data_IF_229385418814
#
_entry.id   IF_229385418814
#
_cell.length_a   1.000
_cell.length_b   1.000
_cell.length_c   1.000
_cell.angle_alpha   90.00
_cell.angle_beta   90.00
_cell.angle_gamma   90.00
#
_symmetry.space_group_name_H-M   'P 1'
#
loop_
_entity.id
_entity.type
_entity.pdbx_description
1 polymer ?
#
# COMPACT_ATOMS: atom_id res chain seq x y z
N UNK A 1 -8.68 -2.71 -0.32
CA UNK A 1 -9.06 -1.57 0.29
C UNK A 1 -10.48 -2.20 0.89
N UNK A 2 -11.40 -2.76 -0.36
CA UNK A 2 -12.63 -3.13 0.08
C UNK A 2 -12.28 -4.17 1.01
N UNK A 3 -11.43 -5.43 0.75
CA UNK A 3 -11.25 -6.48 1.70
C UNK A 3 -10.71 -5.80 3.08
N UNK A 4 -10.12 -4.89 3.14
CA UNK A 4 -9.72 -3.84 4.70
C UNK A 4 -10.98 -3.19 5.07
N UNK A 5 -11.77 -2.89 4.31
CA UNK A 5 -13.16 -2.22 5.38
C UNK A 5 -14.39 -3.33 5.72
N UNK A 6 -14.68 -4.77 4.50
CA UNK A 6 -14.90 -5.65 5.42
C UNK A 6 -14.70 -6.06 6.64
N UNK A 7 -12.75 -6.48 6.33
CA UNK A 7 -12.15 -7.07 8.11
C UNK A 7 -12.32 -6.01 9.12
N UNK A 8 -12.29 -4.62 9.09
CA UNK A 8 -12.24 -3.72 9.94
C UNK A 8 -14.06 -4.06 10.42
N UNK A 9 -14.75 -4.05 9.69
CA UNK A 9 -16.45 -4.04 10.25
C UNK A 9 -16.77 -5.60 11.17
N UNK A 10 -15.96 -6.43 10.68
CA UNK A 10 -15.55 -8.01 11.24
C UNK A 10 -14.58 -8.02 12.49
N UNK A 11 -13.61 -7.27 12.43
CA UNK A 11 -12.67 -7.40 13.32
C UNK A 11 -12.49 -6.27 14.61
N UNK A 12 -12.78 -5.01 14.06
CA UNK A 12 -12.97 -3.95 15.05
C UNK A 12 -13.91 -3.14 15.45
N UNK A 13 -15.40 -4.26 14.57
CA UNK A 13 -16.72 -3.82 15.02
C UNK A 13 -17.00 -2.24 15.03
N UNK A 14 -16.56 -1.85 13.99
CA UNK A 14 -16.62 -0.28 13.53
C UNK A 14 -18.33 -0.35 12.65
N UNK A 15 -19.01 0.76 12.67
CA UNK A 15 -20.13 0.60 12.76
C UNK A 15 -20.24 1.19 10.95
N UNK A 16 -21.10 -0.04 10.26
CA UNK A 16 -21.47 0.47 9.12
C UNK A 16 -22.17 1.49 8.57
N UNK A 17 -21.74 2.89 8.12
CA UNK A 17 -22.18 4.18 7.68
C UNK A 17 -22.41 3.84 6.46
N UNK A 18 -23.81 5.05 5.90
CA UNK A 18 -24.09 4.42 4.24
C UNK A 18 -22.49 5.29 3.74
N UNK A 19 -22.06 6.20 4.19
CA UNK A 19 -20.94 6.72 3.26
C UNK A 19 -19.67 5.16 2.96
N UNK A 20 -20.06 4.70 4.07
CA UNK A 20 -18.94 3.53 4.12
C UNK A 20 -19.41 2.54 2.34
N UNK A 21 -20.80 2.49 2.71
CA UNK A 21 -21.57 1.59 1.37
C UNK A 21 -21.07 2.57 0.20
N UNK A 22 -21.24 3.59 -0.21
CA UNK A 22 -21.42 4.49 -1.33
C UNK A 22 -19.54 4.45 -1.40
N UNK A 23 -18.53 4.37 -0.88
CA UNK A 23 -16.93 4.69 -1.35
C UNK A 23 -17.37 3.39 -1.19
N UNK A 24 -17.38 2.00 -0.85
CA UNK A 24 -16.91 0.69 -1.50
C UNK A 24 -17.39 0.41 -2.91
N UNK A 25 -18.91 1.05 -3.11
CA UNK A 25 -19.30 0.92 -4.89
C UNK A 25 -18.35 1.65 -5.66
N UNK A 26 -18.24 3.19 -5.36
CA UNK A 26 -16.94 3.91 -5.45
C UNK A 26 -15.88 3.01 -6.74
N UNK A 27 -15.46 2.79 -4.58
CA UNK A 27 -13.85 1.74 -5.39
C UNK A 27 -14.38 0.92 -6.55
N UNK A 28 -15.36 0.02 -6.20
CA UNK A 28 -15.51 -1.39 -6.53
C UNK A 28 -15.81 -0.51 -8.25
N UNK A 29 -16.39 0.35 -9.10
CA UNK A 29 -16.60 0.62 -9.77
C UNK A 29 -15.38 1.36 -10.12
N UNK A 30 -14.43 2.01 -9.79
CA UNK A 30 -12.74 2.99 -10.39
C UNK A 30 -12.17 2.11 -11.05
N UNK A 31 -12.08 0.83 -9.59
CA UNK A 31 -11.17 -0.51 -10.09
C UNK A 31 -11.51 -1.56 -11.66
N UNK A 32 -13.04 -1.63 -11.46
CA UNK A 32 -13.45 -2.43 -12.71
C UNK A 32 -13.33 -1.42 -13.81
N UNK A 33 -13.09 -0.28 -13.86
CA UNK A 33 -12.98 0.71 -15.30
C UNK A 33 -11.35 0.90 -15.55
N UNK A 34 -10.98 0.61 -14.21
CA UNK A 34 -9.08 0.44 -14.56
C UNK A 34 -8.92 -0.73 -14.69
N UNK A 35 -9.17 -1.73 -14.78
CA UNK A 35 -9.06 -3.34 -15.37
C UNK A 35 -9.45 -3.67 -16.60
N UNK A 36 -10.90 -3.04 -16.91
CA UNK A 36 -11.40 -3.41 -18.12
C UNK A 36 -10.56 -2.32 -19.21
N UNK A 37 -9.83 -1.34 -19.07
CA UNK A 37 -8.67 -0.79 -19.71
C UNK A 37 -7.87 -1.36 -19.95
N UNK A 38 -6.83 -2.01 -19.41
CA UNK A 38 -5.48 -2.69 -19.15
C UNK A 38 -6.05 -4.05 -20.10
N UNK A 39 -6.92 -4.27 -20.39
CA UNK A 39 -6.90 -5.84 -20.86
C UNK A 39 -6.57 -5.66 -22.95
N UNK A 40 -6.69 -4.86 -22.87
CA UNK A 40 -6.12 -4.56 -24.28
C UNK A 40 -4.29 -4.70 -24.57
N UNK A 41 -3.74 -4.32 -23.48
CA UNK A 41 -2.21 -4.18 -23.30
C UNK A 41 -1.72 -5.61 -22.60
N UNK A 42 -2.20 -6.35 -21.44
CA UNK A 42 -2.10 -7.40 -20.80
C UNK A 42 -2.01 -8.54 -21.86
N UNK A 43 -3.06 -8.94 -22.37
CA UNK A 43 -3.77 -9.95 -22.60
C UNK A 43 -2.74 -10.84 -23.74
N UNK A 44 -1.69 -9.91 -24.12
CA UNK A 44 -0.60 -10.46 -25.08
C UNK A 44 0.73 -11.15 -24.79
N UNK A 45 1.10 -11.09 -23.32
CA UNK A 45 1.85 -11.83 -22.87
C UNK A 45 2.01 -12.67 -22.14
N UNK A 46 0.93 -12.75 -21.17
CA UNK A 46 0.68 -13.79 -19.60
C UNK A 46 -0.21 -14.55 -20.14
N UNK A 47 0.36 -16.38 -20.48
CA UNK A 47 -0.54 -17.16 -20.25
C UNK A 47 -0.45 -17.52 -18.74
N UNK A 48 0.29 -17.23 -17.89
CA UNK A 48 0.40 -17.39 -16.60
C UNK A 48 -0.39 -17.05 -15.56
N UNK A 49 -1.46 -18.09 -14.75
CA UNK A 49 -2.47 -17.37 -14.14
C UNK A 49 -1.88 -17.10 -12.85
N UNK A 50 -0.60 -17.52 -12.62
CA UNK A 50 0.23 -16.77 -11.37
C UNK A 50 0.28 -15.62 -10.70
N UNK A 51 0.35 -14.83 -12.00
CA UNK A 51 0.10 -13.62 -11.16
C UNK A 51 -1.43 -12.71 -10.66
N UNK A 52 -2.39 -13.77 -10.69
CA UNK A 52 -3.75 -13.42 -10.26
C UNK A 52 -3.59 -13.77 -8.69
N UNK A 53 -3.05 -14.93 -8.70
CA UNK A 53 -2.73 -15.28 -7.35
C UNK A 53 -1.95 -14.43 -6.20
N UNK A 54 -0.72 -14.00 -6.92
CA UNK A 54 0.05 -13.33 -6.47
C UNK A 54 -0.40 -11.87 -5.55
N UNK A 55 -1.73 -11.63 -7.01
CA UNK A 55 -2.11 -10.02 -6.66
C UNK A 55 -3.52 -10.50 -5.47
N UNK A 56 -3.92 -11.05 -5.61
CA UNK A 56 -5.15 -11.94 -4.28
C UNK A 56 -4.17 -11.89 -3.10
N UNK A 57 -3.20 -13.11 -3.04
CA UNK A 57 -2.17 -13.19 -1.80
C UNK A 57 -2.18 -11.23 -1.17
N UNK A 58 -1.65 -10.60 -2.05
CA UNK A 58 -0.88 -9.47 -1.62
C UNK A 58 -2.24 -8.56 -1.07
N UNK A 59 -3.45 -8.42 -1.83
CA UNK A 59 -4.56 -7.88 -1.37
C UNK A 59 -4.86 -8.61 -0.12
N UNK A 60 -4.79 -9.51 0.56
CA UNK A 60 -5.30 -10.11 1.54
C UNK A 60 -3.73 -9.71 2.67
N UNK A 61 -3.03 -9.85 2.65
CA UNK A 61 -1.85 -9.46 3.74
C UNK A 61 -1.69 -8.29 3.72
N UNK A 62 -2.05 -6.94 2.73
CA UNK A 62 -2.02 -5.55 3.12
C UNK A 62 -3.31 -5.53 3.67
N UNK A 63 -4.29 -6.44 3.70
CA UNK A 63 -5.52 -5.68 4.67
C UNK A 63 -5.53 -6.14 5.72
N UNK A 64 -4.58 -7.29 6.22
CA UNK A 64 -4.76 -7.77 7.44
C UNK A 64 -3.58 -7.01 8.13
N UNK A 65 -2.15 -6.66 7.02
CA UNK A 65 -1.87 -5.42 7.61
C UNK A 65 -1.95 -4.52 8.33
N UNK A 66 -3.17 -3.47 7.76
CA UNK A 66 -3.79 -2.48 7.94
C UNK A 66 -4.80 -3.05 9.27
N UNK A 67 -5.68 -4.23 9.39
CA UNK A 67 -6.33 -4.14 10.66
C UNK A 67 -5.70 -4.27 11.68
N UNK A 68 -4.52 -5.42 11.57
CA UNK A 68 -3.39 -5.90 12.70
C UNK A 68 -2.60 -4.57 12.87
N UNK A 69 -2.63 -3.35 12.41
CA UNK A 69 -1.72 -2.20 12.56
C UNK A 69 -2.88 -1.52 13.54
N UNK A 70 -3.85 -1.66 13.20
CA UNK A 70 -5.09 -0.70 14.22
C UNK A 70 -4.95 -1.47 15.39
N UNK A 71 -5.24 -3.00 15.62
CA UNK A 71 -5.57 -3.24 16.85
C UNK A 71 -3.62 -3.36 17.14
N UNK A 72 -2.82 -3.43 16.53
CA UNK A 72 -1.49 -3.65 17.57
C UNK A 72 -0.87 -1.41 18.34
N UNK A 73 -1.72 -0.79 17.52
CA UNK A 73 -1.40 0.46 18.17
C UNK A 73 -2.73 1.11 18.96
N UNK A 74 -3.61 -0.27 19.50
CA UNK A 74 -4.33 0.28 20.30
C UNK A 74 -3.99 0.35 21.63
N UNK A 75 -3.77 1.57 22.73
CA UNK A 75 -3.46 1.44 23.62
C UNK A 75 -1.40 2.02 23.86
N UNK A 76 -0.85 2.02 22.51
CA UNK A 76 0.50 2.43 22.58
C UNK A 76 0.49 3.77 21.52
N UNK A 77 1.73 4.77 21.87
CA UNK A 77 1.71 6.02 21.33
C UNK A 77 2.32 5.02 19.83
N UNK A 78 1.49 6.01 18.60
CA UNK A 78 1.66 5.39 17.04
C UNK A 78 2.70 5.47 16.38
N UNK A 79 3.94 6.56 17.47
CA UNK A 79 5.28 6.71 16.95
C UNK A 79 5.85 5.03 17.54
N UNK A 80 5.92 5.14 18.45
CA UNK A 80 6.42 3.62 19.12
C UNK A 80 5.86 2.33 18.40
N UNK A 81 4.39 2.07 17.62
CA UNK A 81 3.99 1.14 16.93
C UNK A 81 4.92 1.30 15.72
N UNK A 82 5.08 2.70 15.08
CA UNK A 82 5.85 2.69 13.99
C UNK A 82 6.88 2.52 14.25
N UNK A 83 7.65 2.54 14.86
CA UNK A 83 9.21 2.00 15.64
C UNK A 83 9.28 0.58 15.09
N UNK A 84 8.60 -0.26 16.37
CA UNK A 84 8.61 -1.53 16.49
C UNK A 84 8.38 -2.50 14.41
N UNK A 85 7.39 -1.84 14.47
CA UNK A 85 7.14 -2.28 12.99
C UNK A 85 8.36 -2.39 12.12
N UNK A 86 8.71 -1.30 12.20
CA UNK A 86 10.05 -0.77 10.89
C UNK A 86 11.03 -1.81 11.42
N UNK A 87 11.14 -1.82 12.93
CA UNK A 87 12.73 -2.85 13.03
C UNK A 87 11.71 -4.35 12.50
N UNK A 88 11.01 -4.79 13.07
CA UNK A 88 10.65 -6.41 12.35
C UNK A 88 10.59 -6.33 10.71
N UNK A 89 10.05 -5.25 9.96
CA UNK A 89 10.70 -5.19 8.29
C UNK A 89 11.80 -5.05 8.31
N UNK A 90 12.54 -4.42 8.72
CA UNK A 90 14.10 -4.49 8.48
C UNK A 90 15.14 -5.24 9.19
N UNK A 91 14.67 -6.26 9.87
CA UNK A 91 15.63 -7.65 10.56
C UNK A 91 14.59 -8.58 9.23
N UNK A 92 13.71 -8.71 8.61
CA UNK A 92 12.97 -9.79 8.15
C UNK A 92 13.63 -9.05 6.27
N UNK A 93 13.98 -8.06 6.36
CA UNK A 93 14.65 -7.58 4.85
C UNK A 93 16.17 -7.82 4.84
N UNK A 94 16.76 -8.07 6.23
CA UNK A 94 18.15 -8.61 6.04
C UNK A 94 18.27 -9.95 6.53
N UNK A 95 17.24 -10.48 6.62
CA UNK A 95 17.05 -12.20 6.52
C UNK A 95 17.31 -12.26 5.04
N UNK A 96 15.90 -11.96 4.62
CA UNK A 96 15.96 -12.01 2.91
C UNK A 96 17.04 -11.92 1.92
N UNK A 97 17.91 -10.98 2.33
CA UNK A 97 19.02 -10.38 1.72
C UNK A 97 20.24 -11.56 2.07
N UNK A 98 20.35 -12.13 3.43
CA UNK A 98 21.10 -13.22 3.80
C UNK A 98 20.97 -14.82 3.08
N UNK A 99 19.61 -14.99 3.31
CA UNK A 99 19.18 -16.09 2.85
C UNK A 99 19.85 -16.06 0.89
N UNK A 100 19.00 -14.91 0.55
CA UNK A 100 19.32 -14.82 -1.48
C UNK A 100 20.58 -15.13 -1.44
N UNK A 101 21.72 -14.84 -0.86
CA UNK A 101 23.09 -14.19 -0.91
C UNK A 101 23.26 -13.19 -1.52
N UNK A 102 22.60 -12.22 -1.45
CA UNK A 102 22.71 -11.34 -2.75
C UNK A 102 23.31 -9.78 -1.99
N UNK A 103 24.33 -10.54 -0.77
CA UNK A 103 25.56 -9.12 0.10
C UNK A 103 25.95 -8.68 -0.48
N UNK A 104 26.80 -9.33 -1.39
CA UNK A 104 27.91 -8.46 -2.13
C UNK A 104 27.32 -7.47 -3.20
N UNK A 105 25.81 -7.92 -3.22
CA UNK A 105 25.42 -6.10 -4.40
C UNK A 105 25.36 -5.52 -3.31
N UNK A 106 25.21 -5.43 -2.25
CA UNK A 106 24.95 -3.56 -1.82
C UNK A 106 26.17 -3.18 -1.68
N UNK A 107 26.94 -3.69 -1.66
CA UNK A 107 28.42 -3.29 -1.55
C UNK A 107 28.92 -2.63 -3.10
N UNK A 108 27.76 -2.94 -4.16
CA UNK A 108 28.12 -2.69 -5.51
C UNK A 108 26.71 -1.55 -6.12
N UNK A 109 26.47 -0.52 -5.03
CA UNK A 109 25.62 0.35 -4.91
C UNK A 109 26.24 1.78 -5.32
N UNK A 110 25.47 2.56 -6.55
CA UNK A 110 26.71 3.66 -6.48
C UNK A 110 26.28 4.65 -5.15
N UNK A 111 26.32 6.03 -4.61
CA UNK A 111 26.22 7.03 -4.20
C UNK A 111 25.14 7.86 -4.31
N UNK A 112 24.52 7.39 -5.67
CA UNK A 112 23.62 8.58 -6.36
C UNK A 112 22.37 7.54 -5.66
N UNK A 113 22.43 6.12 -6.18
CA UNK A 113 21.53 5.47 -5.99
C UNK A 113 20.91 5.08 -4.43
N UNK A 114 22.20 4.81 -4.29
CA UNK A 114 22.03 4.92 -2.37
C UNK A 114 21.78 6.25 -1.56
N UNK A 115 21.80 7.41 -2.58
CA UNK A 115 21.05 8.62 -2.11
C UNK A 115 19.41 8.63 -2.42
N UNK A 116 19.11 8.52 -3.23
CA UNK A 116 17.55 8.34 -3.88
C UNK A 116 16.80 7.11 -2.85
N UNK A 117 17.60 5.92 -2.63
CA UNK A 117 17.15 5.18 -1.57
C UNK A 117 16.60 5.40 -0.41
N UNK A 118 17.79 6.28 0.31
CA UNK A 118 17.29 6.68 1.18
C UNK A 118 16.62 7.98 1.74
N UNK A 119 16.85 8.48 0.09
CA UNK A 119 15.57 9.45 0.74
C UNK A 119 14.16 9.01 0.40
N UNK A 120 13.76 8.31 -0.45
CA UNK A 120 12.77 7.45 -1.07
C UNK A 120 12.21 6.91 0.81
N UNK A 121 13.55 5.95 1.27
CA UNK A 121 13.15 5.68 3.16
C UNK A 121 12.81 6.53 3.99
N UNK A 122 13.17 7.96 3.77
CA UNK A 122 12.90 8.77 5.09
C UNK A 122 11.11 9.29 4.51
N UNK A 123 10.85 9.45 3.09
CA UNK A 123 9.49 9.78 2.97
C UNK A 123 8.66 8.54 3.09
N UNK A 124 8.96 7.47 3.18
CA UNK A 124 8.30 5.96 3.08
C UNK A 124 8.01 6.22 4.61
N UNK A 125 8.87 6.83 5.81
CA UNK A 125 8.80 6.55 7.22
C UNK A 125 8.07 7.69 7.70
N UNK A 126 8.32 8.92 7.02
CA UNK A 126 6.84 9.73 7.29
C UNK A 126 5.42 9.61 7.04
N UNK A 127 5.08 8.70 5.95
CA UNK A 127 4.11 8.60 5.15
C UNK A 127 3.36 7.17 6.10
N UNK A 128 4.21 6.41 6.70
CA UNK A 128 3.92 5.02 7.79
C UNK A 128 4.08 5.99 9.37
N UNK A 129 4.40 7.23 9.83
CA UNK A 129 3.85 8.01 11.19
C UNK A 129 3.00 8.24 10.58
N UNK A 130 2.36 9.20 10.25
CA UNK A 130 1.03 9.78 9.39
C UNK A 130 -0.52 8.89 9.55
N UNK A 131 0.14 7.80 8.81
CA UNK A 131 -0.66 6.42 8.21
C UNK A 131 -1.41 5.98 9.95
N UNK A 132 0.08 5.74 10.64
CA UNK A 132 -0.34 4.63 12.19
C UNK A 132 -0.91 5.89 12.78
N UNK A 133 -0.85 7.23 13.16
CA UNK A 133 -1.33 8.13 13.72
C UNK A 133 -3.03 8.17 13.10
N UNK A 134 -3.04 8.33 11.79
CA UNK A 134 -4.56 8.94 11.26
C UNK A 134 -5.20 7.24 11.58
N UNK A 135 -4.60 6.06 11.77
CA UNK A 135 -5.46 4.60 12.50
C UNK A 135 -5.78 4.98 13.57
N UNK A 136 -4.48 5.78 14.41
CA UNK A 136 -4.80 5.53 16.03
C UNK A 136 -6.07 6.84 16.30
N UNK A 137 -6.52 7.60 15.78
CA UNK A 137 -7.09 8.67 15.62
C UNK A 137 -8.54 8.66 15.16
N UNK A 138 -8.61 7.63 14.22
CA UNK A 138 -9.47 7.71 13.06
C UNK A 138 -10.39 6.04 13.17
N UNK A 139 -10.95 5.90 12.47
CA UNK A 139 -11.78 4.61 12.16
C UNK A 139 -11.26 3.99 10.83
N UNK A 140 -10.83 2.46 10.78
CA UNK A 140 -9.62 2.04 9.93
C UNK A 140 -10.76 2.30 8.40
N UNK A 141 -12.20 1.82 8.67
CA UNK A 141 -12.71 1.13 7.37
C UNK A 141 -12.91 2.98 7.04
N UNK A 142 -12.11 4.37 7.37
CA UNK A 142 -12.41 5.63 6.58
C UNK A 142 -10.91 5.94 6.56
N UNK A 143 -9.66 5.46 7.03
CA UNK A 143 -8.23 6.12 6.75
C UNK A 143 -7.64 4.96 5.74
N UNK A 144 -8.12 3.90 5.80
CA UNK A 144 -7.57 3.01 4.64
C UNK A 144 -7.98 3.29 2.90
N UNK A 145 -9.56 3.72 2.87
CA UNK A 145 -9.61 4.08 1.67
C UNK A 145 -9.15 5.55 1.25
N UNK A 146 -9.28 6.60 2.02
CA UNK A 146 -8.38 7.82 2.11
C UNK A 146 -7.05 7.55 1.76
N UNK A 147 -6.13 6.54 2.54
CA UNK A 147 -4.58 6.39 2.20
C UNK A 147 -4.59 6.27 0.60
N UNK A 148 -5.74 5.82 -0.48
CA UNK A 148 -5.57 4.80 -1.82
C UNK A 148 -6.21 6.62 -2.85
N UNK A 149 -6.15 7.31 -1.73
CA UNK A 149 -6.25 8.82 -2.96
C UNK A 149 -4.90 9.09 -3.41
N UNK A 150 -4.00 8.77 -2.66
CA UNK A 150 -2.46 9.11 -2.72
C UNK A 150 -1.92 8.52 -4.37
N UNK A 151 -2.85 7.68 -4.64
CA UNK A 151 -2.89 7.41 -6.56
C UNK A 151 -2.97 8.43 -6.93
N UNK A 152 -3.86 8.99 -6.85
CA UNK A 152 -4.02 10.77 -7.84
C UNK A 152 -3.64 11.70 -7.77
N UNK A 153 -2.78 11.69 -6.32
CA UNK A 153 -1.55 12.57 -5.99
C UNK A 153 -0.47 12.44 -6.88
N UNK A 154 0.09 10.69 -7.37
CA UNK A 154 1.15 10.00 -7.99
C UNK A 154 0.48 10.39 -9.54
N UNK A 155 -0.19 9.92 -9.98
CA UNK A 155 -1.04 10.65 -11.31
C UNK A 155 -0.62 11.71 -11.55
N UNK A 156 -1.02 12.39 -10.81
CA UNK A 156 -0.48 14.39 -11.20
C UNK A 156 0.32 14.63 -11.34
N UNK A 157 1.45 13.98 -10.69
CA UNK A 157 2.87 14.32 -10.20
C UNK A 157 3.20 13.45 -11.63
N UNK A 158 3.46 12.88 -11.80
CA UNK A 158 3.75 11.83 -12.93
C UNK A 158 3.15 12.71 -14.34
N UNK A 159 2.21 12.93 -14.66
CA UNK A 159 1.87 13.87 -15.64
C UNK A 159 2.76 15.19 -15.13
N UNK A 160 3.04 15.81 -14.67
CA UNK A 160 3.59 17.07 -14.34
C UNK A 160 5.37 17.28 -13.96
N UNK A 161 5.68 16.24 -13.99
CA UNK A 161 7.21 15.92 -13.81
C UNK A 161 8.10 15.04 -14.64
N UNK A 162 7.14 14.04 -15.39
CA UNK A 162 7.68 13.01 -16.33
C UNK A 162 6.73 13.25 -17.61
N UNK A 163 6.50 14.39 -17.80
CA UNK A 163 5.17 14.97 -18.74
C UNK A 163 4.41 13.35 -19.67
N UNK A 164 4.17 12.39 -18.59
CA UNK A 164 3.68 11.23 -19.17
C UNK A 164 2.32 12.26 -19.80
N UNK A 165 2.30 11.61 -21.04
CA UNK A 165 0.86 11.74 -21.91
C UNK A 165 -0.26 10.86 -21.48
N UNK A 166 -1.22 11.43 -20.06
CA UNK A 166 -2.56 10.85 -19.95
C UNK A 166 -3.64 10.85 -20.89
N UNK A 167 -3.37 9.54 -21.15
CA UNK A 167 -4.69 9.42 -22.61
C UNK A 167 -5.65 9.96 -22.23
N UNK A 168 -6.18 10.51 -23.13
CA UNK A 168 -7.91 11.31 -22.95
C UNK A 168 -8.71 10.32 -22.44
N UNK A 169 -8.27 9.11 -22.24
CA UNK A 169 -9.42 7.74 -21.71
C UNK A 169 -8.52 7.03 -20.84
N UNK A 170 -7.58 7.44 -20.06
CA UNK A 170 -7.65 7.31 -18.65
C UNK A 170 -8.15 7.88 -17.63
#
# INVERSE_FOLDING_TARGET
TILSMILAFIFLHETFTYINGIAIILIAIGTYLMITKEKNIFLKNTQNKSWFIYAVLSAVFASLTSILGKIGIEGVESNLGTAIRTSVVLIMAWLIVIATKKQSKVYSISKRELLFISLSGVATGGAWLCYYKALQDGLASVVVPIDKLSILVTIVFSYIVFKEKISKKS
#
